data_IF_266572291935
#
_entry.id   IF_266572291935
#
_cell.length_a   1.000
_cell.length_b   1.000
_cell.length_c   1.000
_cell.angle_alpha   90.00
_cell.angle_beta   90.00
_cell.angle_gamma   90.00
#
_symmetry.space_group_name_H-M   'P 1'
#
loop_
_entity.id
_entity.type
_entity.pdbx_description
1 polymer ?
#
# COMPACT_ATOMS: atom_id res chain seq x y z
N UNK A 1 101.18 94.38 -8.32
CA UNK A 1 101.59 93.12 -9.81
C UNK A 1 100.07 93.00 -10.62
N UNK A 2 99.78 93.76 -11.34
CA UNK A 2 98.13 93.51 -11.89
C UNK A 2 98.17 92.03 -12.55
N UNK A 3 97.24 91.58 -12.53
CA UNK A 3 96.60 90.63 -13.65
C UNK A 3 95.30 90.62 -13.93
N UNK A 4 94.68 91.31 -15.06
CA UNK A 4 94.15 90.86 -16.02
C UNK A 4 93.07 89.91 -15.74
N UNK A 5 91.96 89.02 -15.72
CA UNK A 5 91.57 88.29 -16.61
C UNK A 5 89.87 88.50 -16.59
N UNK A 6 89.07 88.32 -17.77
CA UNK A 6 88.28 88.19 -18.93
C UNK A 6 86.92 87.55 -18.33
N UNK A 7 85.97 87.96 -18.79
CA UNK A 7 84.53 87.74 -18.36
C UNK A 7 83.96 86.14 -19.96
N UNK A 8 83.53 85.42 -18.99
CA UNK A 8 83.25 84.31 -19.28
C UNK A 8 82.25 84.00 -20.43
N UNK A 9 82.17 83.55 -21.85
CA UNK A 9 81.13 83.31 -22.50
C UNK A 9 79.57 82.96 -22.54
N UNK A 10 79.40 82.44 -21.32
CA UNK A 10 78.15 82.01 -20.27
C UNK A 10 77.25 83.54 -20.38
N UNK A 11 77.76 84.66 -20.29
CA UNK A 11 76.83 86.12 -19.63
C UNK A 11 76.31 86.05 -21.23
N UNK A 12 76.82 85.88 -22.53
CA UNK A 12 76.20 86.29 -23.46
C UNK A 12 75.03 85.77 -24.07
N UNK A 13 75.31 84.22 -23.46
CA UNK A 13 74.57 83.23 -23.81
C UNK A 13 72.70 83.70 -23.00
N UNK A 14 73.01 83.98 -21.79
CA UNK A 14 72.26 83.96 -20.58
C UNK A 14 71.53 85.44 -21.37
N UNK A 15 71.75 86.57 -21.84
CA UNK A 15 71.95 87.71 -22.53
C UNK A 15 70.83 87.26 -23.65
N UNK A 16 71.08 86.54 -24.73
CA UNK A 16 70.43 86.45 -26.21
C UNK A 16 69.00 85.40 -25.72
N UNK A 17 69.48 84.34 -24.50
CA UNK A 17 68.10 83.75 -23.45
C UNK A 17 67.04 84.84 -23.22
N UNK A 18 67.47 85.99 -22.49
CA UNK A 18 66.73 87.06 -21.90
C UNK A 18 66.25 87.78 -23.04
N UNK A 19 66.49 88.08 -24.20
CA UNK A 19 65.91 88.83 -25.40
C UNK A 19 65.41 87.91 -26.27
N UNK A 20 65.50 86.62 -25.90
CA UNK A 20 64.40 85.97 -26.46
C UNK A 20 63.33 85.53 -26.11
N UNK A 21 63.16 85.62 -24.74
CA UNK A 21 62.09 85.49 -23.49
C UNK A 21 61.37 86.93 -24.01
N UNK A 22 61.79 87.82 -24.02
CA UNK A 22 61.70 89.62 -24.09
C UNK A 22 60.64 89.52 -25.84
N UNK A 23 61.33 88.75 -26.47
CA UNK A 23 60.50 88.99 -28.20
C UNK A 23 59.33 88.33 -28.06
N UNK A 24 59.84 86.54 -27.48
CA UNK A 24 58.13 85.99 -27.55
C UNK A 24 57.44 86.22 -26.51
N UNK A 25 57.77 87.12 -25.26
CA UNK A 25 56.61 88.22 -24.33
C UNK A 25 55.91 89.25 -25.25
N UNK A 26 56.72 89.78 -25.92
CA UNK A 26 56.39 90.65 -26.86
C UNK A 26 55.08 90.50 -27.95
N UNK A 27 55.73 89.51 -28.55
CA UNK A 27 54.13 88.42 -29.20
C UNK A 27 54.10 88.24 -28.98
N UNK A 28 53.40 87.50 -27.95
CA UNK A 28 52.38 87.09 -27.49
C UNK A 28 51.22 88.01 -26.75
N UNK A 29 51.70 89.20 -25.95
CA UNK A 29 50.99 90.45 -25.81
C UNK A 29 50.68 91.30 -27.28
N UNK A 30 51.54 91.31 -28.30
CA UNK A 30 51.39 91.98 -29.01
C UNK A 30 49.96 90.95 -29.89
N UNK A 31 49.86 89.46 -29.75
CA UNK A 31 48.98 88.81 -30.30
C UNK A 31 47.58 89.06 -29.66
N UNK A 32 47.57 88.72 -28.07
CA UNK A 32 47.01 88.97 -27.08
C UNK A 32 45.58 90.44 -27.18
N UNK A 33 46.43 91.46 -27.73
CA UNK A 33 46.28 92.69 -27.79
C UNK A 33 45.24 92.72 -28.99
N UNK A 34 45.80 91.71 -30.30
CA UNK A 34 45.32 91.82 -31.48
C UNK A 34 43.75 91.23 -31.30
N UNK A 35 43.89 89.99 -30.64
CA UNK A 35 42.63 89.13 -30.12
C UNK A 35 41.46 90.27 -29.09
N UNK A 36 41.75 90.96 -27.99
CA UNK A 36 41.29 91.82 -27.61
C UNK A 36 40.95 93.12 -28.45
N UNK A 37 41.51 93.60 -29.12
CA UNK A 37 40.89 94.44 -30.56
C UNK A 37 40.04 93.71 -31.44
N UNK A 38 40.33 92.41 -31.46
CA UNK A 38 38.79 91.60 -32.17
C UNK A 38 37.49 91.75 -31.35
N UNK A 39 38.04 91.71 -30.47
CA UNK A 39 37.11 90.81 -29.58
C UNK A 39 35.95 92.27 -29.19
N UNK A 40 37.04 93.50 -29.13
CA UNK A 40 36.51 94.79 -28.80
C UNK A 40 35.72 95.47 -30.27
N UNK A 41 36.02 95.03 -30.96
CA UNK A 41 35.32 95.30 -32.65
C UNK A 41 34.06 94.22 -32.70
N UNK A 42 33.90 93.08 -32.21
CA UNK A 42 32.57 92.30 -32.43
C UNK A 42 31.76 92.91 -31.27
N UNK A 43 32.29 93.58 -30.10
CA UNK A 43 31.78 93.75 -29.33
C UNK A 43 31.04 95.33 -29.25
N UNK A 44 31.41 95.70 -29.64
CA UNK A 44 30.89 97.20 -30.50
C UNK A 44 29.75 96.66 -31.99
N UNK A 45 29.78 95.96 -32.43
CA UNK A 45 29.22 95.17 -33.83
C UNK A 45 27.82 95.09 -32.95
N UNK A 46 26.84 95.72 -33.08
CA UNK A 46 24.94 95.45 -32.89
C UNK A 46 24.47 94.25 -32.83
N UNK A 47 25.15 93.66 -34.50
CA UNK A 47 24.56 92.48 -34.51
C UNK A 47 24.92 91.24 -33.73
N UNK A 48 26.11 91.39 -33.09
CA UNK A 48 26.63 90.47 -32.60
C UNK A 48 26.21 90.32 -31.15
N UNK A 49 25.90 91.57 -30.43
CA UNK A 49 25.34 92.12 -28.62
C UNK A 49 23.94 90.72 -29.13
N UNK A 50 22.94 91.46 -30.06
CA UNK A 50 21.28 90.80 -30.32
C UNK A 50 22.13 89.07 -30.26
N UNK A 51 23.18 88.87 -31.21
CA UNK A 51 22.93 87.59 -31.42
C UNK A 51 23.76 86.62 -29.95
N UNK A 52 24.72 87.26 -29.12
CA UNK A 52 24.49 86.97 -27.52
C UNK A 52 23.40 86.89 -27.02
N UNK A 53 22.62 88.01 -26.90
CA UNK A 53 21.72 87.89 -25.88
C UNK A 53 20.64 86.97 -26.83
N UNK A 54 20.41 86.83 -27.85
CA UNK A 54 19.70 85.32 -28.35
C UNK A 54 20.05 83.72 -27.93
N UNK A 55 21.04 84.07 -28.59
CA UNK A 55 21.92 82.55 -27.83
C UNK A 55 21.63 82.53 -26.22
N UNK A 56 21.97 83.22 -25.27
CA UNK A 56 21.99 83.92 -23.87
C UNK A 56 20.41 83.19 -23.64
N UNK A 57 19.57 83.78 -24.04
CA UNK A 57 18.37 83.14 -24.06
C UNK A 57 17.25 82.02 -24.46
N UNK A 58 18.12 81.53 -25.42
CA UNK A 58 18.03 80.23 -25.92
C UNK A 58 18.59 78.73 -25.09
N UNK A 59 20.17 79.29 -24.62
CA UNK A 59 20.68 78.52 -23.99
C UNK A 59 19.45 78.84 -21.99
N UNK A 60 18.97 79.76 -21.79
CA UNK A 60 18.43 79.80 -20.48
C UNK A 60 16.81 79.04 -20.65
N UNK A 61 16.69 78.88 -22.08
CA UNK A 61 15.09 78.38 -22.17
C UNK A 61 15.46 76.72 -22.25
N UNK A 62 16.86 76.16 -23.06
CA UNK A 62 16.94 74.93 -22.37
C UNK A 62 17.48 74.55 -21.38
N UNK A 63 18.18 75.73 -20.58
CA UNK A 63 18.21 75.16 -19.11
C UNK A 63 17.18 74.61 -18.36
N UNK A 64 15.98 75.74 -18.68
CA UNK A 64 14.92 76.21 -17.86
C UNK A 64 14.00 74.22 -18.26
N UNK A 65 14.09 73.80 -19.70
CA UNK A 65 13.38 73.11 -20.33
C UNK A 65 13.79 71.36 -20.01
N UNK A 66 15.50 71.37 -19.79
CA UNK A 66 16.11 70.38 -19.10
C UNK A 66 15.68 70.27 -17.72
N UNK A 67 15.52 70.99 -16.95
CA UNK A 67 15.09 70.85 -15.25
C UNK A 67 13.90 70.69 -15.14
N UNK A 68 12.83 70.86 -15.83
CA UNK A 68 11.64 70.44 -16.06
C UNK A 68 11.24 68.85 -16.54
N UNK A 69 12.07 68.54 -17.22
CA UNK A 69 12.33 67.03 -17.88
C UNK A 69 13.12 66.50 -16.91
N UNK A 70 13.87 66.89 -15.98
CA UNK A 70 14.47 65.78 -15.16
C UNK A 70 13.16 66.08 -13.39
N UNK A 71 12.48 66.89 -13.11
CA UNK A 71 11.67 67.27 -12.71
C UNK A 71 10.29 66.18 -12.83
N UNK A 72 10.34 66.34 -14.14
CA UNK A 72 9.43 65.05 -14.32
C UNK A 72 10.14 63.59 -14.39
N UNK A 73 10.67 63.52 -14.58
CA UNK A 73 11.52 62.36 -14.72
C UNK A 73 11.87 61.53 -13.27
N UNK A 74 12.30 62.71 -12.42
CA UNK A 74 12.30 62.61 -11.06
C UNK A 74 11.25 62.10 -10.30
N UNK A 75 10.10 62.77 -10.40
CA UNK A 75 8.59 62.30 -10.03
C UNK A 75 7.89 60.99 -10.52
N UNK A 76 8.47 60.50 -11.61
CA UNK A 76 8.01 59.32 -12.28
C UNK A 76 8.74 58.40 -11.74
N UNK A 77 10.04 58.59 -11.69
CA UNK A 77 10.79 57.72 -10.40
C UNK A 77 10.31 57.11 -9.19
N UNK A 78 10.20 58.57 -8.61
CA UNK A 78 9.16 58.04 -7.28
C UNK A 78 8.04 57.52 -7.03
N UNK A 79 7.28 58.01 -8.40
CA UNK A 79 5.93 57.32 -8.21
C UNK A 79 5.90 55.83 -8.17
N UNK A 80 7.09 55.10 -9.53
CA UNK A 80 7.13 53.84 -9.70
C UNK A 80 8.12 52.93 -8.29
N UNK A 81 8.91 54.22 -7.81
CA UNK A 81 9.58 53.29 -6.55
C UNK A 81 8.64 52.81 -5.56
N UNK A 82 8.00 53.84 -5.51
CA UNK A 82 6.73 54.21 -4.22
C UNK A 82 6.06 52.87 -4.24
N UNK A 83 5.29 52.47 -5.83
CA UNK A 83 4.63 51.04 -6.13
C UNK A 83 5.38 49.86 -5.75
N UNK A 84 6.53 50.06 -5.78
CA UNK A 84 7.45 48.61 -6.15
C UNK A 84 7.81 48.57 -5.05
N UNK A 85 7.88 49.56 -3.68
CA UNK A 85 7.73 48.91 -1.96
C UNK A 85 6.92 48.62 -1.27
N UNK A 86 5.66 49.26 -1.91
CA UNK A 86 4.45 48.81 -1.92
C UNK A 86 3.81 47.35 -2.08
N UNK A 87 4.33 47.31 -3.51
CA UNK A 87 4.26 45.39 -3.96
C UNK A 87 5.06 44.50 -3.51
N UNK A 88 6.53 45.00 -2.95
CA UNK A 88 7.15 44.39 -2.44
C UNK A 88 6.61 44.20 -1.20
N UNK A 89 5.96 44.45 0.03
CA UNK A 89 5.57 44.62 1.17
C UNK A 89 4.62 43.59 1.52
N UNK A 90 3.54 43.97 -0.04
CA UNK A 90 2.57 43.16 0.01
C UNK A 90 2.86 41.27 -0.44
N UNK A 91 3.91 41.14 -1.20
CA UNK A 91 4.14 39.98 -1.62
C UNK A 91 5.41 39.30 -0.49
N UNK A 92 5.80 40.20 0.39
CA UNK A 92 6.58 39.57 1.41
C UNK A 92 5.56 39.01 3.06
N UNK A 93 4.24 39.68 2.82
CA UNK A 93 3.08 39.77 3.88
C UNK A 93 2.40 38.36 2.83
N UNK A 94 2.70 37.76 1.96
CA UNK A 94 1.57 36.92 0.85
C UNK A 94 2.19 35.89 1.74
N UNK A 95 4.23 35.85 1.09
CA UNK A 95 5.04 34.52 1.31
C UNK A 95 4.58 34.18 3.33
N UNK A 96 4.61 35.38 3.94
CA UNK A 96 4.99 34.45 5.40
C UNK A 96 3.81 34.14 5.55
N UNK A 97 2.23 34.71 5.22
CA UNK A 97 0.95 33.71 5.36
C UNK A 97 1.01 32.80 4.54
N UNK A 98 1.45 32.14 3.36
CA UNK A 98 1.61 31.05 2.61
C UNK A 98 2.52 30.42 3.10
N UNK A 99 3.71 30.74 4.20
CA UNK A 99 4.72 29.72 4.70
C UNK A 99 3.47 29.23 6.07
N UNK A 100 3.39 30.29 6.57
CA UNK A 100 2.24 29.83 7.93
C UNK A 100 1.25 28.39 7.80
N UNK A 101 0.74 28.94 6.51
CA UNK A 101 -0.44 28.41 5.92
C UNK A 101 0.08 26.84 5.83
N UNK A 102 1.51 26.64 5.29
CA UNK A 102 1.61 25.15 4.79
C UNK A 102 2.25 25.16 6.39
N UNK A 103 2.96 25.54 7.64
CA UNK A 103 3.11 25.04 8.22
C UNK A 103 1.91 24.13 9.28
N UNK A 104 0.89 25.15 9.31
CA UNK A 104 -0.65 24.82 9.68
C UNK A 104 -1.07 23.60 9.33
N UNK A 105 -0.68 23.23 7.73
CA UNK A 105 -1.45 21.97 7.52
C UNK A 105 -0.58 20.93 7.72
N UNK A 106 0.82 20.73 7.82
CA UNK A 106 1.62 19.92 8.30
C UNK A 106 1.79 19.74 9.20
N UNK A 107 1.24 20.70 10.41
CA UNK A 107 0.75 20.52 11.79
C UNK A 107 -0.60 19.43 11.31
N UNK A 108 -1.67 19.54 11.05
CA UNK A 108 -3.13 18.96 11.16
C UNK A 108 -2.35 17.80 10.49
N UNK A 109 -1.60 17.55 9.49
CA UNK A 109 -1.66 16.26 8.80
C UNK A 109 -0.35 15.30 9.35
N UNK A 110 0.19 16.10 10.24
CA UNK A 110 1.30 14.93 11.12
C UNK A 110 -0.09 14.82 12.84
N UNK A 111 -0.68 15.54 12.82
CA UNK A 111 -2.13 15.13 13.90
C UNK A 111 -2.61 13.93 13.50
N UNK A 112 -3.40 14.03 12.37
CA UNK A 112 -3.82 12.74 11.64
C UNK A 112 -3.38 11.35 11.30
N UNK A 113 -2.08 11.84 11.17
CA UNK A 113 -1.11 10.57 10.99
C UNK A 113 -1.42 10.15 12.36
N UNK A 114 -0.78 10.39 13.05
CA UNK A 114 -0.22 10.22 14.89
C UNK A 114 -1.93 9.36 15.36
N UNK A 115 -3.01 9.89 14.81
CA UNK A 115 -4.60 9.38 15.09
C UNK A 115 -4.60 8.12 14.86
N UNK A 116 -4.20 7.85 13.11
CA UNK A 116 -4.03 6.79 12.67
C UNK A 116 -3.33 5.76 13.06
N UNK A 117 -1.86 6.43 13.51
CA UNK A 117 -1.35 5.47 13.83
C UNK A 117 -1.72 5.05 15.88
N UNK A 118 -1.81 5.47 16.38
CA UNK A 118 -2.23 5.27 17.74
C UNK A 118 -4.10 4.12 17.37
N UNK A 119 -5.09 4.66 16.34
CA UNK A 119 -5.93 3.51 16.46
C UNK A 119 -5.44 2.59 15.87
N UNK A 120 -4.17 2.31 15.40
CA UNK A 120 -3.97 1.24 14.53
C UNK A 120 -3.63 0.14 15.35
N UNK A 121 -2.91 0.75 16.66
CA UNK A 121 -2.54 0.14 17.42
C UNK A 121 -2.86 -0.61 18.69
N UNK A 122 -4.24 0.34 19.14
CA UNK A 122 -5.08 -0.33 19.80
C UNK A 122 -6.05 -1.02 18.98
N UNK A 123 -6.27 -1.27 17.99
CA UNK A 123 -6.93 -2.36 16.99
C UNK A 123 -5.96 -3.75 17.05
N UNK A 124 -5.06 -3.14 17.38
CA UNK A 124 -3.61 -4.53 17.13
C UNK A 124 -3.74 -4.78 18.54
N UNK A 125 -3.79 -4.38 19.22
CA UNK A 125 -3.39 -4.42 20.89
C UNK A 125 -5.14 -5.52 21.31
N UNK A 126 -6.13 -4.79 20.66
CA UNK A 126 -7.63 -6.09 21.09
C UNK A 126 -7.38 -7.24 20.38
N UNK A 127 -7.16 -7.26 18.84
CA UNK A 127 -6.64 -8.15 18.14
C UNK A 127 -5.82 -9.24 18.88
N UNK A 128 -5.23 -8.89 19.09
CA UNK A 128 -3.94 -9.89 20.29
C UNK A 128 -4.25 -10.26 21.61
N UNK A 129 -4.95 -9.22 22.30
CA UNK A 129 -5.66 -9.59 23.58
C UNK A 129 -6.88 -10.94 23.06
N UNK A 130 -7.86 -10.89 21.62
CA UNK A 130 -8.91 -11.83 21.70
C UNK A 130 -8.26 -12.87 21.17
N UNK A 131 -6.93 -12.86 20.47
CA UNK A 131 -6.48 -14.25 20.15
C UNK A 131 -5.30 -14.66 21.42
N UNK A 132 -5.22 -14.61 22.57
CA UNK A 132 -4.46 -14.93 23.93
C UNK A 132 -5.53 -15.02 24.64
N UNK A 133 -6.69 -15.14 24.75
CA UNK A 133 -8.37 -15.23 25.34
C UNK A 133 -8.50 -16.48 24.49
N UNK A 134 -8.68 -16.54 23.10
CA UNK A 134 -9.26 -17.75 22.34
C UNK A 134 -7.72 -19.03 22.45
N UNK A 135 -6.74 -18.78 22.41
CA UNK A 135 -6.02 -19.20 23.00
C UNK A 135 -6.05 -20.49 24.07
N UNK A 136 -6.26 -19.35 25.10
CA UNK A 136 -6.66 -19.82 26.40
C UNK A 136 -7.72 -21.24 26.66
N UNK A 137 -8.70 -20.29 26.51
CA UNK A 137 -10.17 -21.26 25.95
C UNK A 137 -9.32 -22.62 25.31
N UNK A 138 -8.59 -22.27 24.19
CA UNK A 138 -8.41 -23.58 23.42
C UNK A 138 -6.90 -24.52 24.55
N UNK A 139 -6.59 -24.09 25.14
CA UNK A 139 -5.74 -24.82 25.94
C UNK A 139 -6.43 -25.73 26.97
N UNK A 140 -7.45 -24.92 27.32
CA UNK A 140 -8.42 -25.24 28.30
C UNK A 140 -8.85 -26.72 27.50
N UNK A 141 -9.78 -26.72 26.38
CA UNK A 141 -10.37 -27.59 25.68
C UNK A 141 -9.36 -28.32 25.58
N UNK A 142 -8.24 -28.27 25.49
CA UNK A 142 -7.08 -29.35 24.96
C UNK A 142 -6.92 -30.68 26.29
N UNK A 143 -6.57 -29.71 27.53
CA UNK A 143 -6.73 -30.50 28.36
C UNK A 143 -7.48 -31.21 29.18
N UNK A 144 -8.79 -31.27 28.83
CA UNK A 144 -10.35 -31.72 29.29
C UNK A 144 -10.19 -32.70 28.10
N UNK A 145 -9.81 -32.45 26.85
CA UNK A 145 -9.85 -33.76 26.28
C UNK A 145 -8.96 -35.16 26.14
N UNK A 146 -7.62 -34.66 26.89
CA UNK A 146 -6.48 -35.24 27.48
C UNK A 146 -7.59 -35.80 28.76
N UNK A 147 -7.61 -35.53 30.17
CA UNK A 147 -8.15 -36.35 30.52
C UNK A 147 -9.34 -37.05 30.35
N UNK A 148 -10.12 -36.78 29.44
CA UNK A 148 -11.20 -37.41 29.08
C UNK A 148 -10.38 -38.56 28.39
N UNK A 149 -9.41 -38.73 27.54
CA UNK A 149 -8.67 -39.90 27.21
C UNK A 149 -7.63 -40.76 27.82
N UNK A 150 -7.90 -40.23 29.07
CA UNK A 150 -6.66 -40.58 30.05
C UNK A 150 -7.64 -41.66 31.27
N UNK A 151 -8.42 -41.47 31.44
CA UNK A 151 -9.63 -41.71 32.39
C UNK A 151 -10.68 -42.19 31.73
N UNK A 152 -10.69 -44.25 31.56
CA UNK A 152 -11.63 -44.50 31.22
C UNK A 152 -13.05 -44.50 31.66
N UNK A 153 -13.30 -44.03 32.67
CA UNK A 153 -14.24 -44.09 34.00
C UNK A 153 -14.98 -42.46 33.85
N UNK A 154 -14.25 -41.43 33.49
CA UNK A 154 -14.87 -40.50 33.51
C UNK A 154 -16.19 -40.09 33.00
N UNK A 155 -16.82 -39.61 33.40
CA UNK A 155 -18.59 -39.53 32.26
C UNK A 155 -17.38 -38.45 31.27
N UNK A 156 -19.23 -38.18 29.88
CA UNK A 156 -18.19 -37.27 28.99
C UNK A 156 -18.48 -35.94 29.66
N UNK A 157 -17.39 -35.08 29.49
CA UNK A 157 -17.45 -33.90 30.19
C UNK A 157 -18.69 -32.89 29.44
N UNK A 158 -18.97 -32.09 30.19
CA UNK A 158 -20.72 -31.54 29.61
C UNK A 158 -20.36 -30.43 28.22
N UNK A 159 -18.85 -29.93 28.47
CA UNK A 159 -18.33 -28.81 27.39
C UNK A 159 -18.36 -29.62 26.33
N UNK A 160 -17.83 -31.15 26.05
CA UNK A 160 -18.00 -31.92 24.77
C UNK A 160 -19.05 -32.33 24.02
N UNK A 161 -20.26 -32.28 25.02
CA UNK A 161 -21.58 -32.77 24.92
C UNK A 161 -22.57 -31.55 23.52
N UNK A 162 -21.58 -30.74 23.44
CA UNK A 162 -22.57 -29.36 22.78
C UNK A 162 -23.16 -30.22 21.43
N UNK A 163 -23.53 -28.84 20.69
CA UNK A 163 -23.57 -28.94 19.17
C UNK A 163 -22.78 -26.87 18.68
N UNK A 164 -22.36 -27.32 17.59
CA UNK A 164 -21.74 -26.55 16.86
C UNK A 164 -23.27 -25.96 16.12
N UNK A 165 -23.99 -24.69 15.77
CA UNK A 165 -25.09 -24.46 14.91
C UNK A 165 -24.11 -23.30 13.67
N UNK A 166 -24.31 -23.24 12.44
CA UNK A 166 -23.72 -22.69 11.71
C UNK A 166 -24.89 -20.95 11.65
N UNK A 167 -26.23 -21.27 12.20
CA UNK A 167 -27.10 -20.02 11.91
C UNK A 167 -27.49 -20.57 13.09
N UNK A 168 -27.51 -20.10 14.29
CA UNK A 168 -28.48 -20.02 15.51
C UNK A 168 -30.07 -19.30 15.31
N UNK A 169 -30.92 -20.41 15.09
CA UNK A 169 -32.04 -19.75 15.21
C UNK A 169 -33.03 -20.11 14.26
N UNK A 170 -32.46 -20.17 13.04
CA UNK A 170 -32.70 -20.84 11.94
C UNK A 170 -33.10 -22.53 11.59
N UNK A 171 -33.91 -22.54 10.54
CA UNK A 171 -34.38 -23.87 10.59
C UNK A 171 -33.11 -25.04 9.73
N UNK A 172 -33.21 -26.25 10.61
CA UNK A 172 -31.97 -27.09 10.49
C UNK A 172 -32.37 -27.31 8.84
N UNK A 173 -31.07 -27.69 8.36
CA UNK A 173 -31.09 -28.02 6.94
C UNK A 173 -31.47 -29.70 6.63
N UNK A 174 -32.46 -29.98 6.23
CA UNK A 174 -32.52 -31.39 6.24
C UNK A 174 -31.55 -32.15 5.19
N UNK A 175 -30.52 -32.10 4.16
CA UNK A 175 -29.71 -32.04 3.62
C UNK A 175 -28.56 -32.31 4.42
N UNK A 176 -28.22 -31.65 5.28
CA UNK A 176 -27.01 -31.92 6.43
C UNK A 176 -27.22 -32.26 7.43
N UNK A 177 -28.74 -32.73 7.95
CA UNK A 177 -29.24 -33.35 9.34
C UNK A 177 -29.09 -35.09 8.92
N UNK A 178 -29.42 -34.92 7.47
CA UNK A 178 -29.89 -36.75 7.17
C UNK A 178 -27.96 -36.89 6.07
N UNK A 179 -26.99 -36.13 6.23
CA UNK A 179 -26.20 -36.70 5.51
C UNK A 179 -25.01 -36.17 5.50
N UNK A 180 -25.08 -35.05 6.38
CA UNK A 180 -23.49 -34.42 6.90
C UNK A 180 -22.53 -33.64 6.24
N UNK A 181 -23.18 -33.45 4.56
CA UNK A 181 -23.00 -33.12 3.45
C UNK A 181 -24.15 -32.06 3.28
N UNK A 182 -23.39 -30.85 2.55
CA UNK A 182 -24.35 -29.64 2.29
C UNK A 182 -23.45 -29.27 1.01
N UNK A 183 -24.62 -29.09 -0.22
CA UNK A 183 -23.98 -28.65 -1.40
C UNK A 183 -23.60 -27.20 -1.32
N UNK A 184 -24.26 -26.07 -0.50
CA UNK A 184 -24.08 -24.97 0.31
C UNK A 184 -22.67 -24.66 1.21
N UNK A 185 -22.71 -25.46 1.38
CA UNK A 185 -21.23 -25.41 3.12
C UNK A 185 -21.52 -24.91 4.08
N UNK A 186 -20.84 -23.98 3.98
CA UNK A 186 -21.27 -22.92 5.17
C UNK A 186 -22.06 -21.68 4.43
N UNK A 187 -22.04 -21.45 3.32
CA UNK A 187 -23.13 -20.60 2.46
C UNK A 187 -24.46 -20.71 2.57
N UNK A 188 -25.11 -22.19 3.01
CA UNK A 188 -26.30 -22.71 3.34
C UNK A 188 -27.41 -21.41 4.31
N UNK A 189 -28.19 -21.18 3.62
CA UNK A 189 -29.34 -20.40 4.42
C UNK A 189 -29.95 -21.42 5.85
N UNK A 190 -29.87 -22.78 5.56
CA UNK A 190 -30.38 -23.12 6.67
C UNK A 190 -29.32 -23.43 7.86
N UNK A 191 -29.33 -23.76 9.00
CA UNK A 191 -28.67 -24.32 9.73
C UNK A 191 -27.83 -25.52 9.88
N UNK A 192 -26.77 -25.51 10.10
CA UNK A 192 -25.84 -27.04 10.23
C UNK A 192 -25.50 -27.13 11.53
N UNK A 193 -26.07 -28.21 12.30
CA UNK A 193 -25.90 -28.64 13.34
C UNK A 193 -24.58 -29.37 13.31
N UNK A 194 -23.74 -29.30 13.96
CA UNK A 194 -22.42 -29.87 14.13
C UNK A 194 -22.21 -30.60 15.80
N UNK A 195 -22.14 -31.95 16.10
CA UNK A 195 -21.81 -32.50 17.37
C UNK A 195 -19.84 -31.89 17.76
N UNK A 196 -19.55 -31.62 19.44
CA UNK A 196 -18.44 -31.33 19.42
C UNK A 196 -17.59 -32.95 19.70
N UNK A 197 -18.72 -33.75 20.35
CA UNK A 197 -18.43 -34.87 20.40
C UNK A 197 -19.29 -36.48 19.94
N UNK A 198 -18.97 -37.24 18.93
CA UNK A 198 -19.30 -38.16 18.62
C UNK A 198 -18.69 -39.61 18.57
N UNK A 199 -19.31 -40.56 18.06
CA UNK A 199 -19.16 -41.72 18.40
C UNK A 199 -19.06 -42.01 16.03
N UNK A 200 -19.00 -40.93 15.47
CA UNK A 200 -18.68 -40.79 14.18
C UNK A 200 -17.73 -39.84 13.94
N UNK A 201 -16.66 -40.17 12.93
CA UNK A 201 -16.30 -39.34 12.46
C UNK A 201 -16.60 -39.22 10.96
N UNK A 202 -16.16 -38.06 10.26
CA UNK A 202 -16.28 -37.44 8.65
C UNK A 202 -15.00 -36.89 8.29
N UNK A 203 -14.35 -37.69 7.36
CA UNK A 203 -12.94 -36.66 6.27
C UNK A 203 -13.15 -37.25 5.37
N UNK A 204 -13.51 -35.52 4.77
CA UNK A 204 -13.84 -35.21 4.00
C UNK A 204 -13.41 -35.26 2.69
N UNK A 205 -13.38 -35.82 1.64
CA UNK A 205 -12.86 -36.29 0.32
C UNK A 205 -11.79 -37.04 0.84
N UNK A 206 -11.19 -38.12 1.51
CA UNK A 206 -10.34 -38.71 2.09
C UNK A 206 -9.60 -39.78 0.95
N UNK A 207 -11.00 -40.34 0.23
CA UNK A 207 -10.64 -41.28 -0.85
C UNK A 207 -11.01 -40.59 -1.83
N UNK A 208 -9.81 -40.50 -3.14
CA UNK A 208 -9.58 -39.56 -4.16
C UNK A 208 -9.35 -40.26 -5.20
N UNK A 209 -10.34 -40.41 -6.64
CA UNK A 209 -10.15 -41.13 -7.62
C UNK A 209 -10.35 -40.31 -8.72
N UNK A 210 -9.62 -40.68 -9.97
CA UNK A 210 -10.14 -39.84 -11.31
C UNK A 210 -11.96 -39.63 -11.47
N UNK A 211 -12.43 -41.40 -11.39
CA UNK A 211 -13.59 -41.37 -11.92
C UNK A 211 -14.31 -40.77 -10.60
N UNK A 212 -14.22 -40.09 -9.65
CA UNK A 212 -14.76 -39.47 -8.74
C UNK A 212 -14.43 -37.64 -9.11
N UNK A 213 -13.76 -37.61 -9.74
CA UNK A 213 -13.42 -36.01 -10.51
C UNK A 213 -13.90 -35.96 -11.51
N UNK A 214 -15.08 -34.99 -11.46
CA UNK A 214 -16.04 -34.52 -13.06
C UNK A 214 -15.17 -33.13 -13.55
N UNK A 215 -14.30 -32.71 -12.95
CA UNK A 215 -13.63 -31.53 -13.61
C UNK A 215 -13.67 -31.88 -14.87
N UNK A 216 -13.84 -31.32 -15.45
CA UNK A 216 -13.59 -31.84 -17.48
C UNK A 216 -13.18 -30.47 -17.36
N UNK A 217 -11.82 -30.58 -17.92
CA UNK A 217 -11.48 -29.48 -18.78
C UNK A 217 -12.12 -29.20 -19.56
N UNK A 218 -13.08 -28.30 -20.29
CA UNK A 218 -13.33 -28.00 -21.68
C UNK A 218 -12.55 -28.14 -22.81
N UNK A 219 -11.52 -27.26 -22.76
CA UNK A 219 -10.26 -27.57 -22.95
C UNK A 219 -9.13 -28.72 -23.59
N UNK A 220 -9.41 -30.21 -22.82
CA UNK A 220 -8.81 -31.10 -22.81
C UNK A 220 -9.78 -32.42 -23.00
N UNK A 221 -10.96 -31.86 -23.17
CA UNK A 221 -12.11 -33.17 -23.49
C UNK A 221 -11.99 -33.96 -25.03
N UNK A 222 -10.31 -34.13 -25.27
CA UNK A 222 -10.73 -34.85 -26.40
C UNK A 222 -10.68 -36.74 -25.99
N UNK A 223 -11.18 -37.23 -26.99
CA UNK A 223 -12.08 -38.59 -26.97
C UNK A 223 -10.97 -39.74 -26.53
N UNK A 224 -9.55 -39.06 -25.64
CA UNK A 224 -8.75 -40.19 -25.20
C UNK A 224 -8.88 -40.70 -23.90
N UNK A 225 -9.28 -39.57 -22.90
CA UNK A 225 -9.19 -39.39 -21.30
C UNK A 225 -9.95 -40.44 -21.12
N UNK A 226 -11.18 -40.82 -22.38
CA UNK A 226 -12.31 -42.00 -22.10
C UNK A 226 -11.81 -43.38 -22.12
N UNK A 227 -10.70 -43.39 -22.15
CA UNK A 227 -9.97 -44.76 -22.06
C UNK A 227 -9.24 -45.33 -21.00
N UNK A 228 -8.60 -44.53 -19.93
CA UNK A 228 -8.14 -44.77 -19.27
C UNK A 228 -8.12 -45.33 -17.86
N UNK A 229 -9.43 -45.69 -17.32
CA UNK A 229 -9.75 -46.49 -15.83
C UNK A 229 -10.91 -46.34 -15.90
N UNK A 230 -11.26 -47.28 -15.55
CA UNK A 230 -12.99 -48.35 -15.60
C UNK A 230 -13.45 -48.63 -13.97
N UNK A 231 -14.29 -49.15 -13.81
CA UNK A 231 -15.00 -49.30 -12.46
C UNK A 231 -14.03 -50.58 -11.63
N UNK A 232 -13.09 -51.02 -12.45
CA UNK A 232 -12.30 -52.41 -11.86
C UNK A 232 -11.02 -51.42 -11.11
N UNK A 233 -10.36 -50.75 -11.75
CA UNK A 233 -9.76 -49.66 -11.65
C UNK A 233 -10.15 -48.90 -10.19
N UNK A 234 -11.66 -48.44 -10.36
CA UNK A 234 -11.85 -47.99 -8.67
C UNK A 234 -11.80 -48.73 -8.06
N UNK A 235 -12.43 -50.17 -7.82
CA UNK A 235 -12.54 -51.14 -7.04
C UNK A 235 -11.02 -51.01 -6.12
N UNK A 236 -9.91 -51.30 -7.26
CA UNK A 236 -8.89 -51.71 -6.90
C UNK A 236 -8.15 -50.99 -6.03
N UNK A 237 -8.12 -49.50 -6.50
CA UNK A 237 -8.01 -48.32 -5.76
C UNK A 237 -8.56 -48.03 -4.38
N UNK A 238 -9.42 -48.66 -4.48
CA UNK A 238 -10.44 -48.10 -3.27
C UNK A 238 -10.09 -49.80 -1.94
N UNK A 239 -9.97 -50.53 -3.03
CA UNK A 239 -9.17 -52.19 -1.69
C UNK A 239 -7.72 -51.27 -0.78
N UNK A 240 -7.12 -51.35 -2.11
CA UNK A 240 -5.93 -50.69 -1.57
C UNK A 240 -5.68 -49.52 -0.20
N UNK A 241 -6.29 -48.45 -1.12
CA UNK A 241 -6.81 -47.41 0.18
C UNK A 241 -7.62 -48.23 1.58
N UNK A 242 -8.10 -49.00 1.62
CA UNK A 242 -8.57 -49.78 2.20
C UNK A 242 -8.04 -50.27 3.08
N UNK A 243 -7.25 -50.84 2.39
CA UNK A 243 -5.79 -52.09 3.24
C UNK A 243 -4.69 -50.82 4.01
N UNK A 244 -4.57 -49.82 3.72
CA UNK A 244 -3.89 -48.69 4.32
C UNK A 244 -4.45 -48.06 5.14
N UNK A 245 -5.84 -47.33 5.25
CA UNK A 245 -6.35 -47.00 5.71
C UNK A 245 -6.89 -47.58 7.11
N UNK A 246 -7.45 -48.83 6.87
CA UNK A 246 -8.07 -49.69 8.25
C UNK A 246 -7.43 -49.86 9.22
N UNK A 247 -6.01 -50.09 8.95
CA UNK A 247 -5.33 -50.68 10.25
C UNK A 247 -5.04 -49.26 11.19
N UNK A 248 -4.72 -48.69 10.72
CA UNK A 248 -4.34 -47.16 10.88
C UNK A 248 -5.26 -46.76 12.11
N UNK A 249 -6.38 -46.68 11.22
CA UNK A 249 -8.35 -46.51 11.83
C UNK A 249 -8.84 -47.40 13.37
N UNK A 250 -8.12 -48.55 13.04
CA UNK A 250 -8.81 -49.45 14.27
C UNK A 250 -7.57 -49.54 15.13
N UNK A 251 -6.23 -48.82 14.77
CA UNK A 251 -5.64 -48.53 16.50
C UNK A 251 -6.19 -47.92 17.34
N UNK A 252 -6.88 -46.97 16.96
CA UNK A 252 -7.64 -46.03 17.63
C UNK A 252 -9.24 -46.59 18.37
N UNK A 253 -9.89 -47.09 17.90
CA UNK A 253 -10.61 -48.56 18.72
C UNK A 253 -11.18 -49.06 17.71
N UNK A 254 -12.58 -50.27 18.14
CA UNK A 254 -13.52 -50.64 17.67
C UNK A 254 -14.42 -49.96 16.57
N UNK A 255 -13.96 -50.48 15.10
CA UNK A 255 -15.01 -49.73 14.26
C UNK A 255 -16.03 -50.49 14.03
N UNK A 256 -17.27 -50.12 14.01
CA UNK A 256 -18.65 -50.85 14.06
C UNK A 256 -18.91 -50.48 12.60
N UNK A 257 -18.86 -49.25 11.93
CA UNK A 257 -19.29 -49.33 10.46
C UNK A 257 -18.54 -48.06 9.67
N UNK A 258 -17.82 -48.50 8.43
CA UNK A 258 -17.01 -47.80 7.98
C UNK A 258 -17.39 -47.78 6.25
N UNK A 259 -17.48 -46.28 5.87
CA UNK A 259 -18.70 -45.67 4.82
C UNK A 259 -17.53 -44.83 3.60
N UNK A 260 -17.88 -45.33 2.63
CA UNK A 260 -17.11 -44.16 1.60
C UNK A 260 -17.88 -43.50 0.89
N UNK A 261 -18.13 -41.98 0.45
CA UNK A 261 -19.05 -41.43 -0.57
C UNK A 261 -18.59 -42.23 -2.06
N UNK A 262 -19.11 -42.70 -2.81
CA UNK A 262 -18.67 -42.43 -4.15
C UNK A 262 -19.43 -41.61 -4.78
N UNK A 263 -20.02 -40.66 -4.50
CA UNK A 263 -20.75 -39.10 -4.68
C UNK A 263 -19.57 -38.92 -5.72
N UNK A 264 -19.67 -38.04 -6.31
CA UNK A 264 -19.03 -37.41 -8.03
C UNK A 264 -18.79 -35.95 -7.34
N UNK A 265 -20.15 -35.03 -6.79
CA UNK A 265 -20.04 -33.82 -6.25
C UNK A 265 -19.10 -33.89 -5.22
N UNK A 266 -18.53 -32.20 -5.41
CA UNK A 266 -17.70 -31.91 -4.61
C UNK A 266 -17.70 -32.16 -3.16
N UNK A 267 -18.70 -31.97 -2.18
CA UNK A 267 -19.49 -31.56 -1.14
C UNK A 267 -19.87 -32.95 -0.18
N UNK A 268 -19.91 -33.84 -1.24
CA UNK A 268 -19.84 -35.30 -0.40
C UNK A 268 -18.97 -36.37 -0.98
N UNK A 269 -18.11 -35.95 -2.51
CA UNK A 269 -16.72 -36.97 -2.90
C UNK A 269 -16.03 -37.40 -2.24
N UNK A 270 -15.96 -38.69 -2.05
CA UNK A 270 -14.81 -39.51 -1.41
C UNK A 270 -14.36 -39.07 0.13
N UNK A 271 -15.76 -38.98 0.90
CA UNK A 271 -15.82 -38.80 2.30
C UNK A 271 -16.25 -40.01 2.74
N UNK A 272 -15.46 -40.35 3.52
CA UNK A 272 -15.37 -41.61 4.48
C UNK A 272 -16.06 -41.44 5.65
N UNK A 273 -17.00 -42.21 6.31
CA UNK A 273 -17.44 -41.95 7.78
C UNK A 273 -16.69 -43.35 8.52
N UNK A 274 -16.78 -42.60 9.56
CA UNK A 274 -15.99 -44.17 10.58
C UNK A 274 -16.93 -44.04 11.80
N UNK A 275 -17.42 -44.97 12.24
CA UNK A 275 -18.35 -44.90 13.37
C UNK A 275 -17.90 -45.88 14.43
N UNK A 276 -16.78 -45.58 15.61
CA UNK A 276 -16.32 -46.59 16.52
C UNK A 276 -17.49 -46.45 17.62
N UNK A 277 -17.04 -47.58 18.21
CA UNK A 277 -17.96 -47.94 19.14
C UNK A 277 -18.37 -47.48 20.67
N UNK A 278 -17.31 -46.40 20.86
CA UNK A 278 -16.90 -45.61 22.04
C UNK A 278 -16.56 -44.23 21.48
N UNK A 279 -17.22 -42.91 22.15
CA UNK A 279 -17.05 -41.39 21.77
C UNK A 279 -15.24 -41.64 21.94
N UNK A 280 -14.90 -42.19 23.11
CA UNK A 280 -13.37 -42.30 23.29
C UNK A 280 -12.40 -42.63 22.35
N UNK A 281 -12.85 -43.45 21.55
CA UNK A 281 -12.10 -43.92 20.53
C UNK A 281 -12.23 -42.90 18.89
N UNK A 282 -13.74 -41.97 19.07
CA UNK A 282 -13.69 -41.44 18.24
C UNK A 282 -12.91 -39.98 18.16
N UNK A 283 -12.76 -39.77 19.55
CA UNK A 283 -11.79 -38.30 20.11
C UNK A 283 -10.77 -38.74 19.95
N UNK A 284 -9.66 -39.83 19.89
CA UNK A 284 -8.62 -40.40 19.74
C UNK A 284 -8.19 -40.36 18.25
N UNK A 285 -8.99 -40.91 17.61
CA UNK A 285 -8.56 -40.99 15.78
C UNK A 285 -8.97 -39.07 15.69
N UNK A 286 -9.82 -38.34 16.04
CA UNK A 286 -9.72 -37.23 15.88
C UNK A 286 -9.06 -36.08 16.26
N UNK A 287 -8.23 -36.47 17.26
CA UNK A 287 -7.15 -35.73 17.68
C UNK A 287 -5.46 -35.85 16.75
N UNK A 288 -5.43 -37.35 16.41
CA UNK A 288 -4.14 -37.79 15.67
C UNK A 288 -4.57 -37.60 14.01
N UNK A 289 -5.48 -37.75 14.14
CA UNK A 289 -5.64 -37.36 12.24
C UNK A 289 -5.43 -36.43 12.06
N UNK A 290 -6.18 -35.61 12.00
CA UNK A 290 -6.20 -33.42 12.11
C UNK A 290 -5.12 -32.99 12.10
N UNK A 291 -3.92 -33.38 12.06
CA UNK A 291 -2.70 -32.80 11.96
C UNK A 291 -2.10 -33.68 10.72
N UNK A 292 -2.48 -35.37 10.32
CA UNK A 292 -2.14 -36.04 9.44
C UNK A 292 -2.20 -35.42 8.17
N UNK A 293 -1.51 -36.24 7.19
CA UNK A 293 -1.37 -35.79 5.95
C UNK A 293 -1.99 -37.55 4.77
N UNK A 294 -2.82 -37.29 4.10
CA UNK A 294 -2.61 -38.58 2.70
C UNK A 294 -2.71 -38.20 1.73
N UNK A 295 -1.95 -38.82 0.97
CA UNK A 295 -1.64 -38.29 -0.51
C UNK A 295 -1.56 -37.14 -0.80
N UNK A 296 -0.78 -36.44 -0.32
CA UNK A 296 0.07 -34.89 0.16
C UNK A 296 -1.11 -34.41 0.16
N UNK A 297 -2.54 -34.37 1.16
CA UNK A 297 -3.26 -33.88 1.09
C UNK A 297 -3.25 -34.05 2.52
N UNK A 298 -3.81 -32.73 3.40
CA UNK A 298 -3.96 -32.73 4.87
C UNK A 298 -5.38 -33.14 5.03
N UNK A 299 -5.69 -33.61 6.00
CA UNK A 299 -7.30 -34.94 6.65
C UNK A 299 -8.04 -33.55 7.35
N UNK A 300 -9.40 -33.57 6.84
CA UNK A 300 -10.05 -32.85 7.51
C UNK A 300 -11.10 -33.23 8.50
N UNK A 301 -10.84 -33.83 9.44
CA UNK A 301 -11.97 -34.33 10.28
C UNK A 301 -12.64 -33.77 11.12
N UNK A 302 -13.98 -34.31 10.96
CA UNK A 302 -15.12 -33.65 11.56
C UNK A 302 -15.86 -34.35 12.29
N UNK A 303 -16.55 -34.48 13.31
CA UNK A 303 -17.07 -35.13 14.34
C UNK A 303 -18.29 -35.20 13.08
N UNK A 304 -19.43 -36.08 13.08
CA UNK A 304 -20.64 -36.45 12.39
C UNK A 304 -21.66 -36.88 12.94
N UNK A 305 -23.20 -36.61 13.32
CA UNK A 305 -24.06 -37.55 13.92
C UNK A 305 -25.04 -37.38 12.72
N UNK A 306 -24.82 -39.04 12.89
CA UNK A 306 -25.78 -39.63 11.94
C UNK A 306 -27.09 -40.30 12.39
N UNK A 307 -28.63 -40.00 12.64
CA UNK A 307 -29.40 -40.81 13.39
C UNK A 307 -29.74 -42.22 13.05
N UNK A 308 -29.75 -42.53 12.05
CA UNK A 308 -29.41 -43.96 11.08
C UNK A 308 -29.11 -43.71 9.68
N UNK A 309 -28.02 -44.81 9.68
CA UNK A 309 -27.37 -45.02 8.11
C UNK A 309 -28.41 -45.31 7.00
N UNK A 310 -29.70 -45.97 7.33
CA UNK A 310 -30.29 -46.09 5.93
C UNK A 310 -31.38 -44.42 5.56
N UNK A 311 -31.21 -43.59 5.98
CA UNK A 311 -31.75 -42.22 5.99
C UNK A 311 -30.48 -41.77 5.17
N UNK A 312 -28.88 -42.11 5.45
CA UNK A 312 -28.05 -41.42 4.75
C UNK A 312 -27.61 -41.76 3.42
N UNK A 313 -28.05 -42.91 3.27
CA UNK A 313 -27.40 -43.65 2.25
C UNK A 313 -28.30 -43.64 1.17
N UNK A 314 -28.01 -42.75 -0.53
CA UNK A 314 -29.29 -43.25 -1.56
C UNK A 314 -29.84 -44.73 -1.89
N UNK A 315 -30.66 -44.42 -2.02
CA UNK A 315 -32.26 -45.79 -2.71
C UNK A 315 -32.16 -46.69 -1.71
N UNK A 316 -32.36 -46.65 -0.19
CA UNK A 316 -32.69 -47.62 0.43
C UNK A 316 -33.92 -47.43 1.05
N UNK A 317 -34.91 -46.19 0.30
CA UNK A 317 -36.51 -45.89 0.60
C UNK A 317 -37.10 -47.03 -0.59
N UNK A 318 -37.69 -48.09 -0.27
CA UNK A 318 -38.85 -48.12 -0.47
C UNK A 318 -39.35 -48.83 -2.34
N UNK A 319 -38.46 -48.66 -3.23
CA UNK A 319 -38.27 -49.08 -5.12
C UNK A 319 -37.32 -50.19 -5.53
N UNK A 320 -37.99 -51.82 -4.94
CA UNK A 320 -37.20 -52.54 -5.54
C UNK A 320 -36.08 -52.35 -7.08
N UNK A 321 -35.93 -51.10 -7.75
CA UNK A 321 -35.42 -50.62 -9.11
C UNK A 321 -34.67 -49.38 -9.46
N UNK A 322 -34.57 -48.85 -7.96
CA UNK A 322 -33.31 -47.93 -8.39
C UNK A 322 -32.37 -47.87 -7.55
N UNK A 323 -31.47 -48.98 -7.46
CA UNK A 323 -30.09 -49.07 -6.73
C UNK A 323 -29.51 -48.32 -7.21
N UNK A 324 -29.11 -46.94 -6.36
CA UNK A 324 -28.29 -46.76 -6.80
C UNK A 324 -26.87 -47.50 -6.48
N UNK A 325 -25.91 -47.38 -7.73
CA UNK A 325 -24.81 -48.28 -7.39
C UNK A 325 -23.59 -47.65 -6.85
N UNK A 326 -23.65 -46.57 -5.39
CA UNK A 326 -22.85 -45.68 -5.36
C UNK A 326 -22.31 -45.44 -4.07
N UNK A 327 -22.46 -47.06 -2.97
CA UNK A 327 -21.85 -47.30 -1.88
C UNK A 327 -20.95 -48.37 -1.89
N UNK A 328 -19.97 -48.14 -1.97
CA UNK A 328 -18.93 -49.49 -1.20
C UNK A 328 -18.84 -49.77 0.48
N UNK A 329 -19.45 -50.77 0.48
CA UNK A 329 -18.89 -51.44 1.88
C UNK A 329 -17.30 -52.09 1.81
N UNK A 330 -16.65 -51.86 3.08
CA UNK A 330 -15.55 -52.95 2.77
C UNK A 330 -15.43 -54.34 2.61
N UNK A 331 -14.64 -55.45 1.86
CA UNK A 331 -14.86 -56.61 2.16
C UNK A 331 -15.06 -56.76 3.35
N UNK A 332 -16.10 -57.88 3.71
CA UNK A 332 -16.22 -58.50 4.99
C UNK A 332 -15.30 -59.97 4.72
N UNK A 333 -14.44 -59.51 5.92
CA UNK A 333 -13.02 -60.84 6.32
C UNK A 333 -13.93 -61.74 6.97
#
# INVERSE_FOLDING_TARGET
MEAQMKRPRTWRKLVKKLQRKKRRQKLARDRDKKLEEEELQKRNDHSYKQWLEHQEHMEELQRIADEKEQQENEEQWLRRELLAQKQFQREQQMRLAEEKAQEELREQQYKKLKELEEAKKRQQEERQRKAEEAAKELEETIKICDEYLQDPGMATPTRMQGYIETRPGEKQCEFYKKTQCCRFGYRCSHSHTRPLLSNIILIRNFFQHRLLDQQQHEEYSSAEEQLEMGEGDLRSDYDEFCADVWPELEQFGEIVNFRTARNVQPHARGTVFVEYKHKRSALKAFINLQSRYYAAKRLNVEFAHITHWRTAVCGHSGSLHQICLDGFSPPRV
#
